data_IF_460211626370
#
_entry.id   IF_460211626370
#
_cell.length_a   1.000
_cell.length_b   1.000
_cell.length_c   1.000
_cell.angle_alpha   90.00
_cell.angle_beta   90.00
_cell.angle_gamma   90.00
#
_symmetry.space_group_name_H-M   'P 1'
#
loop_
_entity.id
_entity.type
_entity.pdbx_description
1 polymer ?
#
# COMPACT_ATOMS: atom_id res chain seq x y z
N UNK A 1 -25.48 -50.09 -44.62
CA UNK A 1 -25.39 -48.73 -44.35
C UNK A 1 -24.73 -48.83 -42.74
N UNK A 2 -23.56 -48.45 -42.95
CA UNK A 2 -22.63 -48.33 -41.42
C UNK A 2 -23.09 -46.52 -41.38
N UNK A 3 -23.11 -46.40 -40.00
CA UNK A 3 -23.02 -44.94 -39.23
C UNK A 3 -21.93 -45.04 -38.02
N UNK A 4 -21.07 -44.50 -38.61
CA UNK A 4 -19.78 -43.91 -37.36
C UNK A 4 -19.90 -42.71 -36.60
N UNK A 5 -20.43 -42.85 -36.00
CA UNK A 5 -20.69 -41.47 -34.66
C UNK A 5 -19.00 -41.34 -34.02
N UNK A 6 -18.51 -40.23 -34.54
CA UNK A 6 -17.12 -39.86 -33.92
C UNK A 6 -17.61 -39.46 -32.74
N UNK A 7 -17.17 -39.41 -31.59
CA UNK A 7 -17.44 -39.12 -30.45
C UNK A 7 -15.90 -37.82 -30.26
N UNK A 8 -16.26 -36.49 -30.02
CA UNK A 8 -15.10 -35.47 -29.96
C UNK A 8 -15.33 -35.20 -28.49
N UNK A 9 -14.02 -35.68 -27.81
CA UNK A 9 -14.12 -35.08 -26.74
C UNK A 9 -13.29 -33.64 -26.48
N UNK A 10 -14.43 -32.83 -25.98
CA UNK A 10 -13.95 -31.49 -25.62
C UNK A 10 -12.88 -31.34 -25.12
N UNK A 11 -11.51 -30.40 -25.48
CA UNK A 11 -10.67 -29.50 -25.28
C UNK A 11 -10.51 -28.43 -23.53
N UNK A 12 -10.91 -28.85 -22.62
CA UNK A 12 -10.94 -28.26 -21.29
C UNK A 12 -9.71 -27.74 -21.52
N UNK A 13 -10.14 -25.99 -22.19
CA UNK A 13 -8.72 -24.96 -21.63
C UNK A 13 -8.59 -24.79 -19.89
N UNK A 14 -7.67 -25.54 -19.50
CA UNK A 14 -7.89 -24.62 -18.33
C UNK A 14 -6.98 -23.58 -17.69
N UNK A 15 -7.62 -22.58 -17.39
CA UNK A 15 -6.72 -21.13 -16.96
C UNK A 15 -5.41 -21.46 -16.12
N UNK A 16 -4.27 -20.60 -16.55
CA UNK A 16 -2.70 -21.55 -15.99
C UNK A 16 -3.40 -20.90 -14.56
N UNK A 17 -4.22 -20.17 -13.66
CA UNK A 17 -4.42 -19.93 -12.26
C UNK A 17 -4.84 -21.58 -12.05
N UNK A 18 -5.19 -22.73 -12.62
CA UNK A 18 -6.10 -23.80 -11.83
C UNK A 18 -5.08 -24.62 -11.80
N UNK A 19 -3.59 -24.84 -12.44
CA UNK A 19 -2.50 -25.35 -13.23
C UNK A 19 -1.88 -25.12 -11.83
N UNK A 20 -1.65 -23.82 -11.22
CA UNK A 20 -0.67 -22.97 -10.06
C UNK A 20 -1.58 -23.69 -8.67
N UNK A 21 -2.97 -23.76 -8.61
CA UNK A 21 -3.27 -24.71 -7.56
C UNK A 21 -3.23 -25.67 -7.25
N UNK A 22 -3.42 -26.43 -8.58
CA UNK A 22 -2.76 -28.07 -8.31
C UNK A 22 -1.81 -28.46 -7.76
N UNK A 23 -0.56 -27.51 -8.60
CA UNK A 23 0.93 -27.75 -8.20
C UNK A 23 1.30 -27.47 -6.34
N UNK A 24 0.49 -26.16 -5.97
CA UNK A 24 0.49 -26.26 -4.46
C UNK A 24 0.24 -27.19 -3.48
N UNK A 25 -0.67 -28.38 -3.91
CA UNK A 25 -1.19 -29.95 -2.73
C UNK A 25 -0.40 -30.81 -3.59
N UNK A 26 0.51 -30.85 -3.31
CA UNK A 26 1.20 -32.21 -3.52
C UNK A 26 2.34 -32.26 -1.66
N UNK A 27 1.47 -33.52 -1.23
CA UNK A 27 2.24 -34.28 -0.06
C UNK A 27 2.65 -33.57 1.33
N UNK A 28 0.85 -34.05 2.18
CA UNK A 28 1.25 -34.29 3.62
C UNK A 28 1.03 -35.63 3.62
N UNK A 29 2.53 -36.23 4.18
CA UNK A 29 2.73 -37.36 4.48
C UNK A 29 2.00 -37.56 6.71
N UNK A 30 1.07 -38.38 6.70
CA UNK A 30 0.77 -38.69 8.10
C UNK A 30 1.61 -39.29 9.04
N UNK A 31 1.99 -39.22 9.84
CA UNK A 31 2.50 -39.83 10.83
C UNK A 31 1.37 -39.29 12.46
N UNK A 32 0.94 -40.16 13.19
CA UNK A 32 0.34 -39.74 14.37
C UNK A 32 1.81 -39.85 15.51
N UNK A 33 1.67 -38.77 16.16
CA UNK A 33 2.30 -38.97 17.33
C UNK A 33 1.89 -37.77 18.77
N UNK A 34 2.18 -38.06 20.07
CA UNK A 34 1.01 -37.65 21.02
C UNK A 34 1.60 -36.34 21.98
N UNK A 35 1.16 -35.54 22.41
CA UNK A 35 1.84 -34.58 23.56
C UNK A 35 3.20 -33.97 23.17
N UNK A 36 3.60 -32.05 23.67
CA UNK A 36 2.80 -31.36 24.88
C UNK A 36 3.45 -29.97 24.75
N UNK A 37 3.56 -29.31 25.19
CA UNK A 37 3.31 -27.67 24.42
C UNK A 37 5.14 -26.48 25.26
N UNK A 38 5.54 -26.42 24.30
CA UNK A 38 6.22 -25.80 24.54
C UNK A 38 6.93 -24.29 23.88
N UNK A 39 7.20 -22.91 24.44
CA UNK A 39 7.30 -21.73 24.01
C UNK A 39 8.67 -21.09 22.38
N UNK A 40 8.68 -20.59 21.98
CA UNK A 40 10.13 -20.41 21.45
C UNK A 40 9.20 -18.65 20.60
N UNK A 41 9.72 -17.44 21.09
CA UNK A 41 10.87 -16.99 20.76
C UNK A 41 11.56 -17.55 19.48
N UNK A 42 11.23 -16.03 19.00
CA UNK A 42 11.97 -15.75 17.21
C UNK A 42 12.86 -15.50 17.39
N UNK A 43 14.48 -16.44 17.18
CA UNK A 43 15.64 -16.02 16.95
C UNK A 43 15.69 -16.74 15.42
N UNK A 44 16.86 -15.73 14.89
CA UNK A 44 17.36 -15.47 13.37
C UNK A 44 17.50 -17.00 13.18
N UNK A 45 17.60 -16.98 11.34
CA UNK A 45 18.15 -18.58 10.88
C UNK A 45 18.87 -17.91 9.47
N UNK A 46 20.01 -17.57 9.36
CA UNK A 46 19.89 -17.14 7.70
C UNK A 46 20.56 -18.36 7.19
N UNK A 47 20.39 -18.74 6.25
CA UNK A 47 20.67 -19.59 5.33
C UNK A 47 22.46 -19.55 4.47
N UNK A 48 23.42 -20.14 5.32
CA UNK A 48 24.45 -20.51 4.65
C UNK A 48 24.47 -21.67 3.39
N UNK A 49 24.53 -21.08 2.12
CA UNK A 49 24.43 -21.88 0.87
C UNK A 49 25.57 -22.87 0.40
N UNK A 50 25.89 -24.06 1.35
CA UNK A 50 27.02 -24.41 0.53
C UNK A 50 27.26 -24.09 -0.57
N UNK A 51 28.37 -24.59 -1.45
CA UNK A 51 28.49 -24.46 -2.83
C UNK A 51 29.22 -25.79 -3.19
N UNK A 52 28.57 -26.17 -4.31
CA UNK A 52 28.49 -27.81 -5.23
C UNK A 52 28.88 -27.77 -6.38
N UNK A 53 30.06 -27.66 -7.13
CA UNK A 53 30.19 -27.65 -8.58
C UNK A 53 29.73 -28.53 -9.53
N UNK A 54 28.57 -28.00 -10.29
CA UNK A 54 28.47 -29.13 -11.15
C UNK A 54 28.02 -27.74 -12.26
N UNK A 55 28.48 -28.13 -14.13
CA UNK A 55 29.30 -26.95 -14.87
C UNK A 55 28.16 -27.81 -16.08
N UNK A 56 27.22 -27.10 -16.51
CA UNK A 56 26.53 -26.59 -18.08
C UNK A 56 25.45 -25.44 -18.31
N UNK A 57 25.57 -24.51 -18.76
CA UNK A 57 24.70 -23.91 -19.85
C UNK A 57 23.31 -23.75 -19.54
N UNK A 58 22.76 -23.24 -18.93
CA UNK A 58 21.15 -22.77 -19.10
C UNK A 58 21.48 -20.84 -18.68
N UNK A 59 20.96 -20.28 -19.93
CA UNK A 59 20.82 -18.51 -19.75
C UNK A 59 20.03 -18.25 -18.95
N UNK A 60 20.67 -17.41 -17.65
CA UNK A 60 20.62 -16.86 -16.50
C UNK A 60 19.35 -16.33 -17.34
N UNK A 61 17.58 -16.47 -17.15
CA UNK A 61 16.59 -15.39 -16.94
C UNK A 61 16.38 -14.98 -15.80
N UNK A 62 16.95 -14.14 -15.25
CA UNK A 62 16.49 -12.78 -14.67
C UNK A 62 15.71 -11.88 -15.35
N UNK A 63 14.94 -11.59 -15.10
CA UNK A 63 14.44 -10.35 -15.61
C UNK A 63 12.70 -10.89 -16.55
N UNK A 64 11.70 -11.54 -15.64
CA UNK A 64 10.17 -11.12 -16.28
C UNK A 64 9.21 -10.86 -15.31
N UNK A 65 9.44 -11.39 -13.80
CA UNK A 65 7.90 -11.19 -13.43
C UNK A 65 8.01 -9.49 -13.06
N UNK A 66 8.31 -8.55 -12.91
CA UNK A 66 8.67 -7.42 -12.73
C UNK A 66 7.69 -6.59 -13.87
N UNK A 67 7.76 -7.00 -15.14
CA UNK A 67 7.39 -6.10 -16.18
C UNK A 67 5.76 -6.96 -16.33
N UNK A 68 5.55 -8.47 -16.23
CA UNK A 68 4.52 -8.85 -16.10
C UNK A 68 2.97 -7.96 -15.11
N UNK A 69 3.44 -8.20 -13.82
CA UNK A 69 2.76 -7.33 -12.78
C UNK A 69 2.24 -5.90 -13.21
N UNK A 70 3.24 -5.15 -13.94
CA UNK A 70 3.21 -4.06 -14.42
C UNK A 70 2.70 -3.84 -15.76
N UNK A 71 2.38 -4.91 -16.33
CA UNK A 71 1.23 -4.66 -17.84
C UNK A 71 0.06 -5.42 -17.23
N UNK A 72 -0.34 -5.80 -16.34
CA UNK A 72 -1.92 -5.96 -15.74
C UNK A 72 -2.28 -5.37 -15.21
N UNK A 73 -1.91 -3.97 -14.54
CA UNK A 73 -2.67 -2.73 -14.05
C UNK A 73 -2.22 -1.86 -14.55
N UNK A 74 -2.91 -0.86 -16.18
CA UNK A 74 -2.83 0.45 -16.61
C UNK A 74 -2.40 1.10 -15.57
N UNK A 75 -1.19 1.90 -16.10
CA UNK A 75 -1.17 3.49 -15.09
C UNK A 75 -1.78 4.17 -15.79
N UNK A 76 -2.83 4.71 -15.40
CA UNK A 76 -3.72 6.18 -15.35
C UNK A 76 -2.64 7.22 -14.99
N UNK A 77 -2.96 8.59 -15.44
CA UNK A 77 -2.14 9.46 -15.17
C UNK A 77 -1.52 9.44 -13.85
N UNK A 78 -0.29 9.45 -13.51
CA UNK A 78 0.50 9.01 -12.31
C UNK A 78 -0.22 10.53 -11.42
N UNK A 79 -1.25 10.62 -10.17
CA UNK A 79 -0.77 11.23 -9.23
C UNK A 79 -0.11 11.23 -8.38
N UNK A 80 1.30 12.12 -8.01
CA UNK A 80 1.62 12.06 -7.21
C UNK A 80 1.35 12.90 -6.02
N UNK A 81 0.97 12.18 -4.32
CA UNK A 81 0.64 13.16 -3.63
C UNK A 81 2.17 14.12 -3.17
N UNK A 82 2.25 15.47 -2.70
CA UNK A 82 3.09 16.05 -2.23
C UNK A 82 2.76 16.61 -1.18
N UNK A 83 3.51 16.21 -0.22
CA UNK A 83 3.13 16.15 1.24
C UNK A 83 3.78 17.93 1.39
N UNK A 84 4.58 18.65 0.88
CA UNK A 84 5.30 19.46 1.31
C UNK A 84 4.85 20.70 1.30
N UNK A 85 3.32 20.49 0.26
CA UNK A 85 2.56 21.74 -0.12
C UNK A 85 1.29 21.53 1.20
N UNK A 86 1.81 21.14 2.45
CA UNK A 86 0.87 21.06 3.16
C UNK A 86 1.81 20.94 4.90
N UNK A 87 2.77 21.49 4.81
CA UNK A 87 3.87 21.83 5.74
C UNK A 87 4.52 23.14 5.72
N UNK A 88 4.65 24.03 6.70
CA UNK A 88 5.14 25.05 7.13
C UNK A 88 6.73 24.66 6.44
N UNK A 89 8.01 25.31 6.17
CA UNK A 89 9.12 25.23 5.91
C UNK A 89 9.51 25.25 7.10
N UNK A 90 10.79 24.64 7.84
CA UNK A 90 11.68 23.68 9.12
C UNK A 90 11.09 23.42 9.55
N UNK A 91 9.38 23.43 9.78
CA UNK A 91 8.78 22.92 11.28
C UNK A 91 8.27 21.18 10.34
N UNK A 92 8.85 20.62 9.71
CA UNK A 92 8.47 19.49 9.33
C UNK A 92 9.15 18.48 10.37
N UNK A 93 9.66 18.60 11.28
CA UNK A 93 9.92 17.80 12.89
C UNK A 93 11.38 17.26 12.40
N UNK A 94 11.77 16.19 13.04
CA UNK A 94 12.80 15.42 13.15
C UNK A 94 13.07 14.29 11.84
N UNK A 95 14.18 13.95 11.20
CA UNK A 95 14.01 12.53 10.00
C UNK A 95 13.66 11.82 10.97
N UNK A 96 13.24 11.04 10.02
CA UNK A 96 12.33 9.48 10.23
C UNK A 96 12.80 8.20 9.37
N UNK A 97 13.64 7.42 9.57
CA UNK A 97 14.30 6.32 8.94
C UNK A 97 13.47 5.46 8.77
N UNK A 98 12.75 4.51 9.97
CA UNK A 98 12.55 3.27 10.13
C UNK A 98 10.45 3.56 11.09
N UNK A 99 9.48 2.61 10.49
CA UNK A 99 8.49 3.17 10.56
C UNK A 99 8.49 2.38 12.49
N UNK A 100 9.11 1.96 13.32
CA UNK A 100 8.84 1.77 14.61
C UNK A 100 9.48 3.47 15.31
N UNK A 101 10.23 4.09 14.78
CA UNK A 101 9.97 5.76 15.16
C UNK A 101 8.67 6.81 15.27
N UNK A 102 7.89 5.72 14.26
CA UNK A 102 6.30 6.56 14.45
C UNK A 102 5.55 5.95 14.65
N UNK A 103 5.68 4.51 14.95
CA UNK A 103 4.48 3.82 15.60
C UNK A 103 3.41 4.16 16.00
N UNK A 104 3.73 4.87 17.29
CA UNK A 104 2.92 5.36 18.65
C UNK A 104 2.29 6.33 18.25
N UNK A 105 2.53 7.62 17.01
CA UNK A 105 2.48 8.97 16.33
C UNK A 105 1.34 8.36 15.60
N UNK A 106 0.95 7.13 15.08
CA UNK A 106 0.42 6.97 14.12
C UNK A 106 -0.89 5.98 14.15
N UNK A 107 -0.88 5.18 15.69
CA UNK A 107 -1.80 4.14 16.24
C UNK A 107 -2.26 5.87 17.07
N UNK A 108 -1.63 6.38 17.30
CA UNK A 108 -2.75 7.91 18.32
C UNK A 108 -3.46 8.47 16.94
N UNK A 109 -2.96 9.19 16.31
CA UNK A 109 -3.81 9.79 15.35
C UNK A 109 -5.30 8.70 15.02
N UNK A 110 -4.36 7.82 14.34
CA UNK A 110 -5.84 6.94 13.51
C UNK A 110 -7.03 6.58 15.17
N UNK A 111 -6.63 6.25 16.24
CA UNK A 111 -7.11 6.10 17.16
C UNK A 111 -8.23 7.51 17.41
N UNK A 112 -7.63 8.51 17.11
CA UNK A 112 -8.58 9.75 17.51
C UNK A 112 -8.84 9.96 15.96
N UNK A 113 -8.73 9.19 15.08
CA UNK A 113 -10.03 9.66 13.58
C UNK A 113 -10.95 8.80 13.96
N UNK A 114 -10.42 7.75 13.63
CA UNK A 114 -11.35 6.20 13.61
C UNK A 114 -12.18 5.79 14.83
N UNK A 115 -11.76 6.48 16.20
CA UNK A 115 -12.48 5.80 17.34
C UNK A 115 -12.14 4.22 17.29
N UNK A 116 -11.00 3.72 16.78
CA UNK A 116 -11.09 2.43 16.88
C UNK A 116 -9.09 2.21 16.79
N UNK A 117 -8.41 1.03 17.22
CA UNK A 117 -7.19 1.03 16.89
C UNK A 117 -6.95 0.57 15.32
N UNK A 118 -5.48 0.92 14.99
CA UNK A 118 -5.10 0.55 13.22
C UNK A 118 -5.43 -0.79 13.34
N UNK A 119 -5.53 -0.98 11.87
CA UNK A 119 -6.09 -2.75 11.67
C UNK A 119 -4.89 -3.48 11.55
N UNK A 120 -4.53 -4.83 12.65
CA UNK A 120 -3.43 -5.46 12.37
C UNK A 120 -3.20 -5.90 10.91
N UNK A 121 -3.93 -5.87 10.18
CA UNK A 121 -4.03 -6.59 8.33
C UNK A 121 -3.33 -5.24 7.67
N UNK A 122 -2.43 -4.40 8.34
CA UNK A 122 -2.35 -3.36 7.44
C UNK A 122 -0.26 -3.36 8.12
N UNK A 123 0.29 -3.23 7.29
CA UNK A 123 2.02 -3.54 7.68
C UNK A 123 1.92 -1.56 6.99
N UNK A 124 3.18 -1.24 7.36
CA UNK A 124 3.52 0.03 7.45
C UNK A 124 5.30 0.05 7.34
N UNK A 125 5.68 0.59 5.98
CA UNK A 125 7.12 0.30 6.08
C UNK A 125 8.02 1.82 5.53
N UNK A 126 8.78 2.47 6.03
CA UNK A 126 9.36 3.64 6.19
C UNK A 126 10.74 2.89 5.19
N UNK A 127 11.35 3.16 4.17
CA UNK A 127 11.95 3.01 3.21
C UNK A 127 13.34 3.97 2.86
N UNK A 128 14.29 3.57 2.92
CA UNK A 128 15.23 4.32 2.65
C UNK A 128 14.76 4.89 0.49
N UNK A 129 15.49 5.73 0.28
CA UNK A 129 15.50 6.19 -1.50
C UNK A 129 15.90 4.35 -2.04
N UNK A 130 17.20 4.12 -2.23
CA UNK A 130 17.13 2.51 -2.86
C UNK A 130 16.38 1.69 -2.67
N UNK A 131 15.98 1.19 -1.57
CA UNK A 131 14.65 0.24 -1.20
C UNK A 131 13.44 0.39 -1.73
N UNK A 132 13.03 2.00 -1.75
CA UNK A 132 11.98 3.08 -2.00
C UNK A 132 11.83 2.17 -3.48
N UNK A 133 12.63 3.04 -4.79
CA UNK A 133 12.91 3.33 -5.50
C UNK A 133 12.79 1.72 -6.77
N UNK A 134 12.95 0.58 -5.55
CA UNK A 134 13.11 -0.81 -6.28
C UNK A 134 11.60 -1.22 -6.54
N UNK A 135 10.68 -0.69 -5.31
CA UNK A 135 8.92 -0.72 -5.46
C UNK A 135 8.37 0.15 -6.18
N UNK A 136 8.53 1.56 -6.02
CA UNK A 136 8.23 3.03 -6.69
C UNK A 136 9.14 3.71 -7.85
N UNK A 137 9.57 3.25 -9.19
CA UNK A 137 10.50 3.49 -9.68
C UNK A 137 10.71 5.08 -10.14
N UNK A 138 9.39 5.59 -10.02
CA UNK A 138 9.13 7.37 -10.38
C UNK A 138 9.91 8.19 -9.25
N UNK A 139 10.54 8.96 -9.53
CA UNK A 139 11.52 9.86 -8.40
C UNK A 139 10.22 11.04 -7.94
N UNK A 140 8.96 11.48 -8.55
CA UNK A 140 8.06 12.30 -7.76
C UNK A 140 7.36 11.34 -6.84
N UNK A 141 6.75 9.90 -6.73
CA UNK A 141 6.27 9.03 -6.22
C UNK A 141 6.77 9.01 -4.41
N UNK A 142 6.59 9.74 -3.42
CA UNK A 142 7.29 9.18 -1.90
C UNK A 142 6.19 8.57 -1.18
N UNK A 143 5.35 7.56 -1.79
CA UNK A 143 4.15 6.62 -0.82
C UNK A 143 4.22 5.44 -1.81
N UNK A 144 3.85 4.54 -1.21
CA UNK A 144 2.38 3.74 -1.85
C UNK A 144 2.50 2.58 -1.28
N UNK A 145 0.74 2.38 -1.98
CA UNK A 145 -0.13 1.37 -0.98
C UNK A 145 -0.05 0.01 -2.24
N UNK A 146 0.29 -0.79 -1.42
CA UNK A 146 -0.48 -2.31 -2.01
C UNK A 146 -1.93 -2.71 -1.33
N UNK A 147 -3.10 -2.84 -1.82
CA UNK A 147 -4.39 -2.80 -0.80
C UNK A 147 -4.55 -4.38 -1.56
N UNK A 148 -4.67 -5.42 -0.50
CA UNK A 148 -4.79 -6.50 -0.52
C UNK A 148 -6.13 -7.08 0.73
N UNK A 149 -6.92 -6.16 1.00
CA UNK A 149 -8.08 -6.21 1.60
C UNK A 149 -8.97 -7.02 1.51
N UNK A 150 -9.87 -6.43 0.00
CA UNK A 150 -11.25 -7.67 -0.60
C UNK A 150 -10.14 -9.02 -1.08
N UNK A 151 -8.94 -9.40 -0.69
CA UNK A 151 -8.42 -10.88 -0.59
C UNK A 151 -8.54 -11.55 0.64
N UNK A 152 -8.72 -10.63 1.89
CA UNK A 152 -8.56 -11.12 3.27
C UNK A 152 -6.94 -11.42 3.39
N UNK A 153 -6.12 -10.37 3.11
CA UNK A 153 -4.87 -10.62 3.41
C UNK A 153 -4.01 -9.20 3.32
N UNK A 154 -2.94 -9.27 4.14
CA UNK A 154 -2.19 -8.00 4.42
C UNK A 154 -1.96 -7.05 3.33
N UNK A 155 -2.20 -5.79 3.93
CA UNK A 155 -2.41 -4.84 2.53
C UNK A 155 -1.01 -4.19 3.15
N UNK A 156 -0.11 -3.37 2.13
CA UNK A 156 1.28 -2.84 2.90
C UNK A 156 0.82 -1.69 2.19
N UNK A 157 1.82 -0.42 3.03
CA UNK A 157 1.73 0.83 2.64
C UNK A 157 3.54 0.92 2.66
N UNK A 158 3.98 1.89 1.59
CA UNK A 158 5.23 2.07 1.80
C UNK A 158 5.58 3.32 1.56
N UNK A 159 6.56 4.03 2.30
CA UNK A 159 6.88 5.41 2.43
C UNK A 159 8.68 6.17 2.29
N UNK A 160 8.74 6.98 1.88
CA UNK A 160 9.85 7.33 1.44
C UNK A 160 10.71 7.74 3.23
N UNK A 161 11.85 7.73 3.31
CA UNK A 161 11.87 8.45 4.58
C UNK A 161 12.53 9.66 4.51
N UNK A 162 12.23 10.72 5.82
CA UNK A 162 12.00 11.62 5.41
C UNK A 162 12.09 12.82 6.71
N UNK A 163 11.46 14.28 6.94
CA UNK A 163 10.79 14.87 7.57
C UNK A 163 9.70 13.76 8.29
N UNK A 164 9.34 14.30 9.63
CA UNK A 164 8.42 13.32 10.21
C UNK A 164 7.43 13.79 9.64
N UNK A 165 6.86 15.24 9.68
CA UNK A 165 5.66 16.11 8.79
C UNK A 165 5.50 15.30 7.32
N UNK A 166 6.35 15.02 6.61
CA UNK A 166 6.53 14.22 5.15
C UNK A 166 5.91 13.02 5.53
N UNK A 167 6.34 12.13 6.08
CA UNK A 167 5.99 10.63 6.04
C UNK A 167 4.64 10.66 6.76
N UNK A 168 4.47 11.27 7.91
CA UNK A 168 2.89 11.27 8.40
C UNK A 168 1.90 11.94 7.36
N UNK A 169 2.54 12.71 6.78
CA UNK A 169 1.51 13.10 5.65
C UNK A 169 1.03 12.26 4.70
N UNK A 170 2.40 11.63 3.94
CA UNK A 170 2.27 10.42 3.32
C UNK A 170 1.51 9.26 3.70
N UNK A 171 1.73 9.25 4.90
CA UNK A 171 1.21 7.98 5.54
C UNK A 171 -0.21 7.82 5.11
N UNK A 172 -0.86 9.34 5.98
CA UNK A 172 -2.38 9.77 5.95
C UNK A 172 -2.90 9.26 4.60
N UNK A 173 -2.28 9.69 3.08
CA UNK A 173 -2.70 9.53 1.95
C UNK A 173 -2.85 7.88 1.60
N UNK A 174 -1.74 7.18 1.78
CA UNK A 174 -1.42 5.77 1.15
C UNK A 174 -2.52 4.92 2.67
N UNK A 175 -2.97 5.66 3.83
CA UNK A 175 -3.60 5.25 4.58
C UNK A 175 -5.63 4.54 3.77
N UNK A 176 -5.54 6.05 2.98
CA UNK A 176 -6.65 6.32 2.66
C UNK A 176 -6.92 5.18 1.50
N UNK A 177 -6.03 4.89 0.72
CA UNK A 177 -5.98 3.68 -0.28
C UNK A 177 -6.35 2.27 0.15
N UNK A 178 -6.07 1.63 1.55
CA UNK A 178 -6.05 0.38 1.76
C UNK A 178 -7.20 0.44 3.28
N UNK A 179 -7.51 1.65 3.70
CA UNK A 179 -8.94 1.30 4.72
C UNK A 179 -10.29 0.71 3.72
N UNK A 180 -10.07 0.68 2.98
CA UNK A 180 -11.79 0.30 2.58
C UNK A 180 -10.98 -0.43 0.81
N UNK A 181 -11.87 -1.21 0.04
CA UNK A 181 -11.72 -2.01 -0.78
C UNK A 181 -11.42 -0.64 -1.85
N UNK A 182 -10.48 -1.24 -3.38
CA UNK A 182 -10.19 -0.09 -4.19
C UNK A 182 -11.33 -0.18 -5.16
N UNK A 183 -11.72 1.15 -5.71
CA UNK A 183 -12.65 1.49 -6.45
C UNK A 183 -12.26 1.78 -7.58
N UNK A 184 -13.42 1.50 -8.39
CA UNK A 184 -13.23 0.97 -9.68
C UNK A 184 -12.49 2.04 -10.60
N UNK A 185 -13.32 3.34 -10.09
CA UNK A 185 -13.05 4.24 -10.90
C UNK A 185 -11.33 5.06 -10.05
N UNK A 186 -10.20 5.55 -10.84
CA UNK A 186 -8.81 5.58 -10.22
C UNK A 186 -8.71 7.47 -9.98
N UNK A 187 -9.77 7.83 -10.51
CA UNK A 187 -9.94 9.50 -10.16
C UNK A 187 -10.80 9.26 -8.76
N UNK A 188 -11.82 8.31 -8.75
CA UNK A 188 -12.68 8.68 -7.08
C UNK A 188 -11.70 8.01 -6.14
N UNK A 189 -11.01 7.04 -6.83
CA UNK A 189 -9.81 6.24 -5.86
C UNK A 189 -8.61 7.57 -5.00
N UNK A 190 -8.35 8.43 -6.17
CA UNK A 190 -7.87 9.40 -5.22
C UNK A 190 -8.43 10.04 -4.77
N UNK A 191 -9.45 11.00 -5.00
CA UNK A 191 -10.42 11.64 -4.45
C UNK A 191 -11.01 11.21 -2.88
N UNK A 192 -10.58 9.65 -2.50
CA UNK A 192 -10.95 9.01 -1.58
C UNK A 192 -9.77 8.74 -0.41
N UNK A 193 -8.60 8.80 -1.29
CA UNK A 193 -6.82 8.70 -0.78
C UNK A 193 -7.19 10.48 -0.02
N UNK A 194 -7.44 11.11 -0.75
CA UNK A 194 -7.22 13.04 -0.78
C UNK A 194 -8.58 13.03 0.81
N UNK A 195 -9.76 12.75 0.66
CA UNK A 195 -10.53 13.02 1.77
C UNK A 195 -10.04 12.59 3.10
N UNK A 196 -9.36 11.59 3.02
CA UNK A 196 -8.93 10.52 4.58
C UNK A 196 -7.85 11.58 5.38
N UNK A 197 -6.69 12.20 3.67
CA UNK A 197 -5.58 12.91 4.40
C UNK A 197 -6.04 13.94 4.79
N UNK A 198 -6.99 14.33 4.38
CA UNK A 198 -7.53 15.78 4.80
C UNK A 198 -7.72 15.65 5.82
N UNK A 199 -8.30 14.15 6.48
CA UNK A 199 -9.38 14.05 8.01
C UNK A 199 -8.15 14.20 9.10
N UNK A 200 -7.05 13.55 8.70
CA UNK A 200 -5.75 12.90 8.56
C UNK A 200 -5.07 13.74 9.38
N UNK A 201 -4.57 14.88 8.37
CA UNK A 201 -4.01 16.08 8.60
C UNK A 201 -4.79 17.41 10.02
N UNK A 202 -6.01 17.14 9.70
CA UNK A 202 -7.25 17.50 10.86
C UNK A 202 -6.99 17.45 12.25
N UNK A 203 -7.00 15.81 12.37
CA UNK A 203 -6.56 15.46 13.60
C UNK A 203 -5.32 15.79 14.48
N UNK A 204 -4.20 15.70 13.16
CA UNK A 204 -2.86 15.93 13.34
C UNK A 204 -2.51 17.08 13.91
N UNK A 205 -2.93 18.46 13.28
CA UNK A 205 -3.52 19.94 13.53
C UNK A 205 -3.92 20.10 14.60
N UNK A 206 -4.85 19.19 14.88
CA UNK A 206 -5.58 19.38 16.15
C UNK A 206 -5.81 18.83 17.71
N UNK A 207 -4.36 17.96 16.98
CA UNK A 207 -4.23 16.89 18.69
C UNK A 207 -2.70 17.42 18.50
N UNK A 208 -2.36 18.01 18.20
CA UNK A 208 -0.83 18.03 17.95
C UNK A 208 0.06 16.80 18.08
N UNK A 209 -0.35 15.75 17.28
CA UNK A 209 0.19 14.58 16.95
C UNK A 209 1.91 14.99 16.53
N UNK A 210 2.24 14.01 17.16
CA UNK A 210 3.91 14.63 17.28
C UNK A 210 4.91 15.75 17.40
N UNK A 211 3.99 16.50 17.97
CA UNK A 211 4.69 17.94 18.02
C UNK A 211 4.29 18.74 16.59
N UNK A 212 3.54 17.84 15.20
CA UNK A 212 3.29 18.31 14.29
C UNK A 212 1.99 19.38 13.94
N UNK A 213 1.31 19.75 15.19
CA UNK A 213 -0.02 20.79 15.15
C UNK A 213 0.77 22.10 14.71
N UNK A 214 1.59 23.06 14.76
CA UNK A 214 1.91 24.14 14.11
C UNK A 214 2.36 24.00 13.10
N UNK A 215 2.66 22.53 12.01
CA UNK A 215 3.68 22.19 10.86
C UNK A 215 2.42 22.26 9.90
N UNK A 216 1.59 22.01 10.66
CA UNK A 216 0.55 21.39 9.09
C UNK A 216 -0.20 22.68 8.81
N UNK A 217 -0.43 22.90 7.59
CA UNK A 217 -1.52 23.82 7.06
C UNK A 217 -2.29 23.33 5.89
N UNK A 218 -3.61 23.66 6.31
CA UNK A 218 -4.99 23.32 6.17
C UNK A 218 -5.64 24.24 5.23
N UNK A 219 -5.32 25.48 5.95
CA UNK A 219 -5.65 27.03 5.16
C UNK A 219 -4.85 27.35 4.20
N UNK A 220 -5.30 27.22 2.88
CA UNK A 220 -5.07 27.66 1.90
C UNK A 220 -3.71 27.35 0.87
N UNK A 221 -3.97 26.98 0.11
CA UNK A 221 -2.61 27.09 -0.91
C UNK A 221 -3.05 27.85 -2.28
N UNK A 222 -4.32 28.57 -2.71
CA UNK A 222 -5.12 29.48 -3.11
C UNK A 222 -4.33 30.73 -3.63
N UNK A 223 -3.24 31.24 -2.76
CA UNK A 223 -2.44 32.51 -3.01
C UNK A 223 -1.26 32.81 -3.11
N UNK A 224 -0.15 31.31 -3.59
CA UNK A 224 0.96 31.35 -3.86
C UNK A 224 0.69 31.10 -5.41
N UNK A 225 -0.18 30.73 -6.16
CA UNK A 225 -0.31 30.70 -7.60
C UNK A 225 0.66 29.40 -8.07
N UNK A 226 0.72 28.37 -7.52
CA UNK A 226 1.57 26.94 -7.65
C UNK A 226 0.65 25.83 -7.49
N UNK A 227 -0.75 25.66 -8.40
CA UNK A 227 -1.50 24.98 -8.18
C UNK A 227 -1.42 23.86 -9.87
N UNK A 228 -0.83 22.12 -9.54
CA UNK A 228 -1.46 21.44 -10.20
C UNK A 228 -2.94 21.27 -10.54
N UNK A 229 -3.61 20.90 -11.52
CA UNK A 229 -4.87 20.37 -11.49
C UNK A 229 -5.15 19.06 -11.03
N UNK A 230 -4.37 18.48 -10.03
CA UNK A 230 -4.79 17.60 -9.31
C UNK A 230 -5.68 18.23 -8.12
N UNK A 231 -5.00 18.94 -7.31
CA UNK A 231 -5.62 19.77 -6.67
C UNK A 231 -7.16 20.26 -6.35
N UNK A 232 -7.21 21.22 -7.23
CA UNK A 232 -8.67 21.61 -8.09
C UNK A 232 -9.31 20.51 -7.97
N UNK A 233 -9.35 19.88 -8.75
CA UNK A 233 -10.39 18.25 -9.18
C UNK A 233 -10.54 17.89 -7.97
N UNK A 234 -9.94 17.50 -7.38
CA UNK A 234 -10.03 17.14 -5.74
C UNK A 234 -10.97 18.09 -4.79
N UNK A 235 -10.60 19.23 -4.69
CA UNK A 235 -11.42 20.06 -3.95
C UNK A 235 -12.32 20.41 -5.20
N UNK A 236 -12.63 20.68 -6.51
CA UNK A 236 -14.10 20.54 -6.65
C UNK A 236 -15.24 19.58 -6.45
N UNK A 237 -14.96 18.92 -6.27
CA UNK A 237 -15.56 17.53 -5.76
C UNK A 237 -15.69 17.38 -3.97
N UNK A 238 -14.83 18.32 -3.61
CA UNK A 238 -15.42 18.78 -1.49
C UNK A 238 -15.65 19.55 -1.39
N UNK A 239 -16.01 20.83 -2.58
CA UNK A 239 -16.84 22.09 -2.58
C UNK A 239 -17.89 21.63 -2.01
N UNK A 240 -18.34 22.08 -0.54
CA UNK A 240 -19.77 22.31 -0.32
C UNK A 240 -20.27 21.06 0.91
N UNK A 241 -18.91 20.28 0.71
CA UNK A 241 -19.00 19.19 1.60
C UNK A 241 -18.07 18.59 2.50
N UNK A 242 -18.05 18.48 3.77
CA UNK A 242 -16.77 18.16 4.51
C UNK A 242 -15.87 16.59 3.69
N UNK A 243 -14.64 16.92 4.54
CA UNK A 243 -13.83 16.03 4.05
C UNK A 243 -14.94 14.45 4.45
N UNK A 244 -14.92 14.59 5.58
CA UNK A 244 -15.66 13.39 6.61
C UNK A 244 -16.75 12.95 5.37
N UNK A 245 -17.32 13.54 4.99
CA UNK A 245 -18.70 13.57 4.40
C UNK A 245 -18.30 13.07 2.90
N UNK A 246 -17.70 13.34 1.96
CA UNK A 246 -16.97 12.70 0.56
C UNK A 246 -16.74 11.49 1.15
N UNK A 247 -15.40 11.52 2.05
CA UNK A 247 -14.90 10.05 2.23
C UNK A 247 -16.32 8.72 2.43
N UNK A 248 -17.28 9.28 3.19
CA UNK A 248 -18.14 8.40 3.98
C UNK A 248 -18.77 8.14 2.36
N UNK A 249 -19.45 9.30 1.29
CA UNK A 249 -19.84 8.79 0.68
C UNK A 249 -19.62 8.01 -0.63
N UNK A 250 -18.04 8.02 -0.47
CA UNK A 250 -17.35 7.20 -1.58
C UNK A 250 -17.10 6.05 -1.26
N UNK A 251 -17.71 5.22 0.10
CA UNK A 251 -16.94 4.17 0.86
C UNK A 251 -18.46 3.47 0.85
N UNK A 252 -19.26 4.39 0.45
CA UNK A 252 -20.92 3.53 0.93
C UNK A 252 -21.58 3.28 -0.72
N UNK A 253 -21.46 3.32 -1.80
CA UNK A 253 -20.89 3.00 -2.78
C UNK A 253 -20.81 1.86 -3.33
#
# INVERSE_FOLDING_TARGET
>A
MYNTASYSTPIQNHSQLEYIAQSASAYIPSSSAVMEPYQLSSFAINPSISTSLYDTNEQTQLYTTSSIIQSLFPSKPEYHFQPEMFLVPEKAGKFVGKAQEIQEFVEDAFCKLMGKPLPTDIKIVVCDEQEFRKIAPHKSTVGLSINRLHHGLLSEVFVLNGSLGRVMLTLGHELGHVMTPPLQDAIQEEAKAYAFSFMWMEVIKEHNIAGLGSAVILERPALNGLHDTAFEFVLEEMKGKGSKEVWNNLIAS
#
